data_IF_637123823891
#
_entry.id   IF_637123823891
#
_cell.length_a   1.000
_cell.length_b   1.000
_cell.length_c   1.000
_cell.angle_alpha   90.00
_cell.angle_beta   90.00
_cell.angle_gamma   90.00
#
_symmetry.space_group_name_H-M   'P 1'
#
loop_
_entity.id
_entity.type
_entity.pdbx_description
1 polymer ?
#
# COMPACT_ATOMS: atom_id res chain seq x y z
N UNK A 1 -14.93 -8.71 -31.44
CA UNK A 1 -16.55 -7.76 -31.65
C UNK A 1 -17.34 -8.71 -30.85
N UNK A 2 -18.13 -7.97 -29.78
CA UNK A 2 -18.66 -8.49 -29.05
C UNK A 2 -19.69 -6.82 -28.37
N UNK A 3 -20.68 -6.42 -28.99
CA UNK A 3 -21.43 -5.18 -28.21
C UNK A 3 -21.82 -5.88 -27.12
N UNK A 4 -21.84 -4.94 -26.06
CA UNK A 4 -23.12 -5.02 -25.05
C UNK A 4 -23.55 -3.81 -24.65
N UNK A 5 -25.17 -4.43 -24.54
CA UNK A 5 -26.07 -3.01 -24.77
C UNK A 5 -26.67 -2.82 -23.37
N UNK A 6 -26.56 -1.60 -22.87
CA UNK A 6 -27.27 -1.15 -21.69
C UNK A 6 -28.20 -1.00 -22.02
N UNK A 7 -29.06 -1.56 -20.63
CA UNK A 7 -30.78 -1.12 -20.41
C UNK A 7 -30.67 0.31 -19.31
N UNK A 8 -31.29 0.99 -20.38
CA UNK A 8 -31.94 2.61 -19.72
C UNK A 8 -33.53 2.50 -19.59
N UNK A 9 -33.75 2.60 -17.77
CA UNK A 9 -35.12 2.61 -18.03
C UNK A 9 -35.15 3.90 -17.53
N UNK A 10 -36.26 4.66 -18.39
CA UNK A 10 -36.93 6.28 -18.20
C UNK A 10 -37.67 5.91 -16.93
N UNK A 11 -38.19 7.40 -15.96
CA UNK A 11 -39.40 7.13 -15.38
C UNK A 11 -40.31 7.62 -15.41
N UNK A 12 -41.51 7.42 -15.78
CA UNK A 12 -42.91 8.12 -16.28
C UNK A 12 -42.91 8.90 -15.62
N UNK A 13 -43.82 10.10 -16.18
CA UNK A 13 -44.26 11.32 -15.49
C UNK A 13 -46.09 11.24 -15.44
N UNK A 14 -46.42 11.29 -14.21
CA UNK A 14 -47.74 11.96 -13.54
C UNK A 14 -47.61 12.79 -13.12
N UNK A 15 -48.57 13.75 -14.18
CA UNK A 15 -49.12 15.17 -13.89
C UNK A 15 -50.20 15.05 -12.10
N UNK A 16 -50.35 15.63 -11.55
CA UNK A 16 -51.81 16.26 -10.99
C UNK A 16 -51.51 17.19 -10.41
N UNK A 17 -52.51 17.81 -10.58
CA UNK A 17 -52.66 19.44 -10.37
C UNK A 17 -53.21 19.77 -8.75
N UNK A 18 -53.03 20.36 -7.64
CA UNK A 18 -54.11 21.39 -7.50
C UNK A 18 -53.24 22.41 -6.12
N UNK A 19 -53.48 23.65 -6.51
CA UNK A 19 -54.10 24.64 -5.16
C UNK A 19 -53.33 25.28 -4.19
N UNK A 20 -52.44 26.25 -4.45
CA UNK A 20 -52.62 27.74 -3.77
C UNK A 20 -52.77 27.75 -2.58
N UNK A 21 -51.52 28.18 -1.70
CA UNK A 21 -51.97 28.57 -0.77
C UNK A 21 -50.30 29.53 -0.43
N UNK A 22 -50.81 30.88 -0.57
CA UNK A 22 -49.59 31.79 0.07
C UNK A 22 -48.88 31.99 1.24
N UNK A 23 -47.93 31.33 2.13
CA UNK A 23 -47.77 31.99 3.48
C UNK A 23 -45.99 32.01 3.38
N UNK A 24 -46.07 33.37 3.44
CA UNK A 24 -44.62 33.76 3.65
C UNK A 24 -43.75 33.56 5.03
N UNK A 25 -43.72 32.71 5.22
CA UNK A 25 -42.74 32.79 6.50
C UNK A 25 -40.91 33.16 5.51
N UNK A 26 -40.82 34.09 6.52
CA UNK A 26 -39.12 34.52 6.58
C UNK A 26 -38.26 33.50 7.32
N UNK A 27 -37.60 32.40 6.72
CA UNK A 27 -37.41 31.70 7.23
C UNK A 27 -35.23 32.26 7.22
N UNK A 28 -34.88 32.67 7.89
CA UNK A 28 -33.47 32.91 7.90
C UNK A 28 -32.99 32.06 8.40
N UNK A 29 -32.24 31.05 7.34
CA UNK A 29 -31.39 29.84 7.02
C UNK A 29 -30.18 30.71 7.49
N UNK A 30 -29.85 30.19 8.93
CA UNK A 30 -28.70 29.80 9.65
C UNK A 30 -27.62 29.01 9.13
N UNK A 31 -26.98 29.05 7.51
CA UNK A 31 -26.32 28.09 7.74
C UNK A 31 -24.98 27.73 8.21
N UNK A 32 -25.00 26.89 9.19
CA UNK A 32 -23.97 26.22 9.70
C UNK A 32 -22.98 25.56 9.21
N UNK A 33 -22.02 26.47 8.47
CA UNK A 33 -21.12 25.62 7.70
C UNK A 33 -20.42 24.95 8.79
N UNK A 34 -20.68 23.81 8.45
CA UNK A 34 -19.92 22.62 9.41
C UNK A 34 -18.47 22.54 8.14
N UNK A 35 -17.26 23.02 9.12
CA UNK A 35 -15.79 23.27 8.40
C UNK A 35 -15.64 21.71 9.40
N UNK A 36 -15.24 20.79 7.92
CA UNK A 36 -15.17 19.22 7.58
C UNK A 36 -13.73 19.57 7.49
N UNK A 37 -12.96 19.20 8.79
CA UNK A 37 -11.56 19.13 8.51
C UNK A 37 -11.51 18.58 7.90
N UNK A 38 -10.80 18.63 6.23
CA UNK A 38 -10.41 17.86 5.25
C UNK A 38 -9.28 17.01 5.72
N UNK A 39 -8.98 16.19 6.59
CA UNK A 39 -7.88 15.54 7.34
C UNK A 39 -7.08 14.65 5.54
N UNK A 40 -6.37 15.77 5.32
CA UNK A 40 -5.37 15.72 4.34
C UNK A 40 -4.67 14.26 4.41
N UNK A 41 -5.49 13.08 4.47
CA UNK A 41 -4.73 11.98 3.81
C UNK A 41 -3.47 12.00 3.26
N UNK A 42 -2.34 11.84 3.46
CA UNK A 42 -0.61 12.00 3.12
C UNK A 42 -1.32 10.55 2.17
N UNK A 43 -0.50 10.87 0.96
CA UNK A 43 -0.53 9.87 -0.06
C UNK A 43 0.54 8.40 0.18
N UNK A 44 -0.37 7.47 0.33
CA UNK A 44 0.98 6.72 0.54
C UNK A 44 0.47 5.26 -0.54
N UNK A 45 2.08 4.85 -0.60
CA UNK A 45 2.10 4.12 -2.17
C UNK A 45 2.23 2.63 -1.35
N UNK A 46 1.67 1.62 -1.67
CA UNK A 46 1.74 0.07 -1.28
C UNK A 46 2.65 0.12 -1.76
N UNK A 47 3.74 -0.91 -1.10
CA UNK A 47 5.26 -1.19 -1.67
C UNK A 47 4.80 -2.85 -1.96
N UNK A 48 3.99 -3.13 -1.66
CA UNK A 48 3.53 -4.73 -1.55
C UNK A 48 2.38 -4.90 -1.79
N UNK A 49 2.00 -5.65 -2.96
CA UNK A 49 1.05 -6.52 -3.74
C UNK A 49 0.09 -7.18 -2.68
N UNK A 50 0.58 -7.73 -1.78
CA UNK A 50 0.00 -9.00 -1.42
C UNK A 50 0.18 -10.21 -2.09
N UNK A 51 0.56 -10.38 -3.45
CA UNK A 51 0.50 -11.62 -4.03
C UNK A 51 1.63 -12.09 -4.70
N UNK A 52 2.90 -11.11 -5.13
CA UNK A 52 4.24 -11.42 -5.70
C UNK A 52 5.25 -10.51 -5.07
N UNK A 53 6.36 -10.50 -5.61
CA UNK A 53 7.43 -10.13 -5.36
C UNK A 53 7.42 -8.86 -6.48
N UNK A 54 6.67 -8.48 -7.28
CA UNK A 54 6.31 -7.75 -8.48
C UNK A 54 7.31 -6.36 -7.59
N UNK A 55 7.86 -5.46 -8.67
CA UNK A 55 8.13 -4.57 -7.76
C UNK A 55 9.29 -3.99 -7.16
N UNK A 56 10.09 -5.05 -6.78
CA UNK A 56 11.18 -5.73 -5.72
C UNK A 56 12.49 -7.01 -6.48
N UNK A 57 13.51 -6.14 -6.24
CA UNK A 57 14.96 -6.78 -6.41
C UNK A 57 15.46 -8.00 -5.11
N UNK A 58 15.47 -8.71 -6.05
CA UNK A 58 15.93 -9.98 -4.32
C UNK A 58 17.66 -9.97 -4.80
N UNK A 59 18.14 -9.42 -3.77
CA UNK A 59 19.91 -9.51 -4.30
C UNK A 59 20.70 -10.90 -3.23
N UNK A 60 20.98 -11.92 -3.38
CA UNK A 60 21.68 -13.11 -2.44
C UNK A 60 22.98 -13.48 -3.00
N UNK A 61 23.56 -14.03 -2.05
CA UNK A 61 24.88 -14.30 -2.03
C UNK A 61 25.15 -15.51 -3.45
N UNK A 62 25.42 -15.44 -4.34
CA UNK A 62 26.73 -15.92 -5.58
C UNK A 62 26.48 -17.21 -5.03
N UNK A 63 27.97 -17.23 -3.79
CA UNK A 63 27.84 -18.56 -3.03
C UNK A 63 27.18 -19.28 -2.66
N UNK A 64 25.71 -18.66 -2.28
CA UNK A 64 25.58 -19.43 -1.28
C UNK A 64 24.54 -20.85 -2.29
N UNK A 65 24.26 -21.07 -1.18
CA UNK A 65 23.51 -22.44 -1.17
C UNK A 65 21.78 -22.39 -1.75
N UNK A 66 21.32 -22.28 -3.07
CA UNK A 66 19.96 -22.54 -3.06
C UNK A 66 19.48 -20.91 -3.93
N UNK A 67 18.56 -20.84 -4.17
CA UNK A 67 18.04 -19.68 -5.26
C UNK A 67 16.98 -18.42 -4.50
N UNK A 68 17.37 -17.69 -4.96
CA UNK A 68 16.62 -15.91 -4.03
C UNK A 68 15.20 -16.20 -4.04
N UNK A 69 14.53 -17.18 -4.51
CA UNK A 69 13.21 -17.42 -4.05
C UNK A 69 13.13 -18.56 -2.85
N UNK A 70 14.19 -19.22 -2.34
CA UNK A 70 14.71 -19.88 -1.02
C UNK A 70 14.22 -18.74 0.12
N UNK A 71 15.29 -17.91 -0.61
CA UNK A 71 15.27 -17.09 0.90
C UNK A 71 13.86 -15.92 1.04
N UNK A 72 13.25 -15.24 -0.39
CA UNK A 72 12.24 -14.83 -0.34
C UNK A 72 11.25 -15.34 -1.09
N UNK A 73 10.08 -15.28 -0.35
CA UNK A 73 9.22 -15.80 -0.89
C UNK A 73 7.43 -15.31 -0.62
N UNK A 74 6.56 -15.40 -1.27
CA UNK A 74 5.29 -15.04 -0.52
C UNK A 74 4.16 -16.02 0.03
N UNK A 75 3.59 -15.60 0.88
CA UNK A 75 3.11 -16.80 1.50
C UNK A 75 1.59 -16.33 2.35
N UNK A 76 0.69 -16.37 2.00
CA UNK A 76 -0.62 -15.66 2.81
C UNK A 76 -0.64 -13.95 2.70
N UNK A 77 -0.30 -13.90 2.00
CA UNK A 77 -0.07 -12.25 1.82
C UNK A 77 0.79 -11.67 2.35
N UNK A 78 1.44 -12.28 3.02
CA UNK A 78 2.68 -12.01 3.47
C UNK A 78 4.61 -12.44 3.08
N UNK A 79 5.39 -11.45 2.67
CA UNK A 79 6.58 -12.14 2.36
C UNK A 79 7.19 -12.34 3.41
N UNK A 80 7.51 -13.99 2.92
CA UNK A 80 8.39 -14.08 3.81
C UNK A 80 10.11 -14.61 4.05
N UNK A 81 10.69 -14.07 4.74
CA UNK A 81 12.33 -13.97 4.85
C UNK A 81 12.58 -15.49 5.36
N UNK A 82 13.57 -16.44 4.45
CA UNK A 82 13.95 -17.62 4.96
C UNK A 82 15.54 -17.50 5.66
N UNK A 83 16.17 -16.39 5.58
CA UNK A 83 17.62 -15.97 5.73
C UNK A 83 18.33 -16.74 5.35
N UNK A 84 17.99 -18.12 4.52
CA UNK A 84 18.91 -18.79 3.11
C UNK A 84 18.59 -19.03 1.62
N UNK A 85 19.73 -18.79 0.90
CA UNK A 85 20.60 -17.71 0.66
C UNK A 85 20.59 -16.75 1.49
N UNK A 86 21.66 -16.20 2.15
CA UNK A 86 21.99 -14.96 2.53
C UNK A 86 21.50 -13.77 1.20
N UNK A 87 20.78 -12.88 1.85
CA UNK A 87 21.13 -11.59 1.05
C UNK A 87 20.06 -10.51 1.41
N UNK A 88 19.23 -9.52 0.87
CA UNK A 88 18.23 -8.24 0.92
C UNK A 88 16.95 -8.47 -0.52
N UNK A 89 16.54 -8.00 0.48
CA UNK A 89 15.45 -7.59 -1.11
C UNK A 89 15.28 -5.57 -0.83
N UNK A 90 14.98 -5.15 -1.98
CA UNK A 90 14.83 -3.91 -2.33
C UNK A 90 13.91 -3.34 -3.39
N UNK A 91 13.54 -2.35 -3.07
CA UNK A 91 11.94 -2.12 -4.31
C UNK A 91 13.14 -1.45 -5.80
N UNK A 92 12.39 -2.21 -6.92
CA UNK A 92 13.20 -1.20 -8.00
C UNK A 92 13.07 0.21 -7.94
N UNK A 93 11.92 0.70 -7.66
CA UNK A 93 11.76 2.40 -7.62
C UNK A 93 12.96 3.04 -6.20
N UNK A 94 13.23 3.92 -6.47
CA UNK A 94 13.86 4.87 -5.52
C UNK A 94 13.11 5.81 -4.84
N UNK A 95 13.18 6.05 -3.78
CA UNK A 95 12.71 6.64 -3.30
C UNK A 95 13.05 8.26 -2.45
N UNK A 96 13.44 9.17 -2.22
CA UNK A 96 13.69 9.97 -1.49
C UNK A 96 13.18 10.77 0.01
N UNK A 97 12.47 11.80 -0.05
CA UNK A 97 11.67 12.35 1.58
C UNK A 97 10.58 10.94 1.73
N UNK A 98 10.95 10.28 2.64
CA UNK A 98 9.12 9.23 2.78
C UNK A 98 9.42 8.92 4.50
N UNK A 99 8.44 8.73 4.62
CA UNK A 99 7.89 7.60 6.03
C UNK A 99 7.77 6.21 5.77
N UNK A 100 8.81 5.37 6.16
CA UNK A 100 8.14 3.80 5.79
C UNK A 100 7.66 3.04 6.96
N UNK A 101 6.43 2.71 6.52
CA UNK A 101 6.32 1.77 7.91
C UNK A 101 5.85 0.31 7.02
N UNK A 102 6.51 -0.70 8.12
CA UNK A 102 6.82 -1.73 8.14
C UNK A 102 6.60 -2.72 9.23
N UNK A 103 5.32 -3.31 9.17
CA UNK A 103 4.96 -5.01 9.90
C UNK A 103 5.67 -5.88 9.99
N UNK A 104 6.14 -6.66 11.09
CA UNK A 104 6.77 -7.61 10.79
C UNK A 104 6.79 -8.50 12.47
N UNK A 105 7.34 -9.89 11.95
CA UNK A 105 7.19 -10.68 13.04
C UNK A 105 8.07 -11.99 13.22
N UNK A 106 8.81 -12.18 13.94
CA UNK A 106 9.61 -13.68 13.80
C UNK A 106 8.04 -14.89 13.50
N UNK A 107 8.60 -15.86 12.93
CA UNK A 107 7.81 -17.05 12.66
C UNK A 107 8.42 -18.26 13.34
N UNK A 108 9.54 -18.32 14.04
CA UNK A 108 9.98 -19.13 15.03
C UNK A 108 10.70 -18.37 16.06
N UNK A 109 11.90 -18.93 16.39
CA UNK A 109 12.85 -18.48 17.29
C UNK A 109 13.04 -16.76 16.42
N UNK A 110 13.81 -16.46 17.48
CA UNK A 110 13.97 -14.93 16.59
C UNK A 110 15.64 -14.54 16.47
N UNK A 111 16.19 -14.45 15.55
CA UNK A 111 17.39 -14.46 15.13
C UNK A 111 17.96 -13.14 14.43
N UNK A 112 18.35 -12.08 14.01
CA UNK A 112 18.77 -11.20 13.56
C UNK A 112 18.64 -11.00 11.66
N UNK A 113 17.87 -10.00 12.08
CA UNK A 113 17.20 -9.13 10.30
C UNK A 113 17.64 -7.27 10.65
N UNK A 114 17.10 -7.01 9.17
CA UNK A 114 17.19 -5.40 9.32
C UNK A 114 16.39 -5.30 8.39
N UNK A 115 15.94 -3.78 8.52
CA UNK A 115 15.53 -2.96 6.93
C UNK A 115 16.63 -2.04 7.14
N UNK A 116 16.92 -2.25 5.94
CA UNK A 116 18.13 -1.18 5.35
C UNK A 116 16.80 0.36 4.36
N UNK A 117 18.01 0.96 4.81
CA UNK A 117 17.42 2.63 4.12
C UNK A 117 18.39 3.15 3.40
N UNK A 118 17.96 4.08 2.55
CA UNK A 118 19.20 4.98 1.47
C UNK A 118 20.46 4.00 1.28
N UNK A 119 20.06 2.98 0.48
CA UNK A 119 20.80 2.00 0.28
C UNK A 119 21.24 2.63 -1.24
N UNK A 120 23.27 2.71 -1.03
CA UNK A 120 23.13 2.75 -2.12
C UNK A 120 23.65 1.95 -3.34
N UNK A 121 23.59 2.43 -4.64
CA UNK A 121 23.91 2.01 -5.93
C UNK A 121 25.04 0.94 -5.60
N UNK A 122 24.26 -0.04 -6.88
CA UNK A 122 25.25 -1.19 -6.57
C UNK A 122 24.61 -2.30 -5.66
N UNK A 123 24.50 -3.69 -6.59
CA UNK A 123 23.51 -4.48 -5.64
C UNK A 123 24.70 -5.53 -5.16
N UNK A 124 25.38 -5.22 -4.06
CA UNK A 124 26.32 -6.29 -2.84
C UNK A 124 25.71 -6.60 -2.13
N UNK A 125 25.87 -7.82 -2.06
CA UNK A 125 25.54 -8.53 -0.77
C UNK A 125 25.50 -8.03 0.56
N UNK A 126 26.18 -6.87 0.74
CA UNK A 126 26.40 -6.05 2.02
C UNK A 126 26.36 -4.54 1.67
N UNK A 127 25.27 -3.76 1.14
CA UNK A 127 25.54 -2.68 0.48
C UNK A 127 25.56 -1.71 1.87
N UNK A 128 26.19 -0.27 0.92
CA UNK A 128 26.22 1.04 2.08
C UNK A 128 24.47 1.40 2.77
N UNK A 129 24.26 1.18 3.95
CA UNK A 129 23.05 1.57 4.16
C UNK A 129 22.60 1.92 5.20
N UNK A 130 22.05 2.60 5.60
CA UNK A 130 21.03 2.69 7.09
C UNK A 130 19.98 1.88 7.70
N UNK A 131 21.03 0.72 8.54
CA UNK A 131 20.20 -0.15 8.54
C UNK A 131 19.12 0.10 10.16
N UNK A 132 18.00 -0.09 10.67
CA UNK A 132 16.99 -0.13 11.81
C UNK A 132 16.97 -1.95 11.46
N UNK A 133 18.03 -2.06 12.92
CA UNK A 133 18.06 -3.20 13.56
C UNK A 133 16.83 -3.85 13.71
N UNK A 134 16.55 -5.45 13.70
CA UNK A 134 15.91 -5.88 13.95
C UNK A 134 16.34 -7.57 14.69
N UNK A 135 16.62 -7.48 15.50
CA UNK A 135 17.10 -8.52 16.83
C UNK A 135 16.40 -8.45 18.02
N UNK A 136 16.63 -9.86 18.19
CA UNK A 136 15.69 -10.32 19.72
C UNK A 136 16.92 -10.10 21.00
N UNK A 137 16.42 -9.25 21.79
CA UNK A 137 17.23 -8.96 23.15
C UNK A 137 17.16 -10.09 23.81
#
# INVERSE_FOLDING_TARGET
MSKSTGCRNEPSTSENDTMTMRMRFLFAALTLALAAGSCSREPRTELFNGRDLTGWVCVTDPEGVGDARDAFSVQNGNIRIAGSPFGYMRTEETYDDYRLHVEWRWIGEATNSGIFQRVQAGDRLWPEAVECQLQAG
#
